data_IF_335969848708
#
_entry.id   IF_335969848708
#
_cell.length_a   1.000
_cell.length_b   1.000
_cell.length_c   1.000
_cell.angle_alpha   90.00
_cell.angle_beta   90.00
_cell.angle_gamma   90.00
#
_symmetry.space_group_name_H-M   'P 1'
#
loop_
_entity.id
_entity.type
_entity.pdbx_description
1 polymer ?
#
# COMPACT_ATOMS: atom_id res chain seq x y z
N UNK A 1 29.29 17.24 4.68
CA UNK A 1 29.76 17.41 3.71
C UNK A 1 29.07 17.13 2.60
N UNK A 2 27.39 17.36 2.27
CA UNK A 2 26.70 16.55 1.34
C UNK A 2 26.05 17.60 0.34
N UNK A 3 26.70 18.76 0.08
CA UNK A 3 25.91 19.58 -0.75
C UNK A 3 26.93 19.83 -1.41
N UNK A 4 25.92 19.80 -2.71
CA UNK A 4 26.46 20.20 -4.47
C UNK A 4 26.04 22.04 -4.32
N UNK A 5 26.90 22.23 -5.05
CA UNK A 5 26.84 23.75 -5.60
C UNK A 5 25.29 24.23 -6.38
N UNK A 6 24.41 24.39 -6.68
CA UNK A 6 23.51 24.60 -7.67
C UNK A 6 24.25 25.25 -8.83
N UNK A 7 25.34 26.11 -8.94
CA UNK A 7 26.18 26.15 -10.06
C UNK A 7 26.39 25.12 -11.01
N UNK A 8 27.06 25.37 -12.57
CA UNK A 8 26.83 24.83 -13.71
C UNK A 8 28.04 24.02 -13.33
N UNK A 9 29.13 24.16 -12.20
CA UNK A 9 29.58 23.22 -11.71
C UNK A 9 29.56 22.38 -11.23
N UNK A 10 28.55 21.82 -11.22
CA UNK A 10 28.35 20.37 -10.30
C UNK A 10 29.05 20.15 -8.98
N UNK A 11 29.73 20.72 -8.28
CA UNK A 11 30.81 20.05 -7.40
C UNK A 11 30.56 20.93 -5.99
N UNK A 12 31.26 19.81 -5.24
CA UNK A 12 30.60 19.89 -3.09
C UNK A 12 31.20 21.74 -3.04
N UNK A 13 30.35 21.98 -2.64
CA UNK A 13 30.36 23.61 -1.99
C UNK A 13 31.70 23.60 -1.35
N UNK A 14 32.36 22.87 -0.39
CA UNK A 14 33.17 23.17 -0.01
C UNK A 14 34.58 23.19 -0.95
N UNK A 15 34.77 22.38 -2.00
CA UNK A 15 35.25 22.56 -2.74
C UNK A 15 35.59 23.33 -4.15
N UNK A 16 33.84 24.38 -4.39
CA UNK A 16 34.05 25.02 -5.24
C UNK A 16 34.24 26.42 -4.89
N UNK A 17 34.62 27.58 -4.97
CA UNK A 17 34.69 29.03 -5.06
C UNK A 17 34.07 30.05 -5.95
N UNK A 18 32.84 29.61 -6.33
CA UNK A 18 32.37 30.39 -7.30
C UNK A 18 31.43 31.41 -6.17
N UNK A 19 31.28 32.64 -6.71
CA UNK A 19 30.13 33.79 -6.22
C UNK A 19 28.44 33.12 -5.55
N UNK A 20 28.71 32.29 -6.00
CA UNK A 20 27.14 31.72 -5.20
C UNK A 20 27.67 30.24 -4.12
N UNK A 21 28.48 29.75 -4.28
CA UNK A 21 29.34 28.77 -3.16
C UNK A 21 30.11 29.46 -1.53
N UNK A 22 30.12 30.95 -2.20
CA UNK A 22 30.95 31.53 -1.41
C UNK A 22 29.54 32.07 -0.72
N UNK A 23 28.54 32.64 -1.21
CA UNK A 23 27.34 32.80 -0.82
C UNK A 23 26.90 31.87 0.49
N UNK A 24 26.82 30.70 0.19
CA UNK A 24 26.17 30.06 0.78
C UNK A 24 26.93 29.22 1.90
N UNK A 25 28.15 29.04 1.34
CA UNK A 25 29.01 29.00 2.65
C UNK A 25 29.29 29.57 3.85
N UNK A 26 28.78 31.19 3.33
CA UNK A 26 28.45 32.38 4.53
C UNK A 26 27.23 32.52 5.48
N UNK A 27 26.48 31.92 4.34
CA UNK A 27 25.10 31.29 5.31
C UNK A 27 25.02 30.59 6.17
N UNK A 28 25.38 28.89 5.63
CA UNK A 28 26.07 28.04 6.49
C UNK A 28 26.12 28.49 7.87
N UNK A 29 27.37 29.31 7.76
CA UNK A 29 28.25 29.81 8.94
C UNK A 29 27.13 30.65 9.86
N UNK A 30 26.47 31.57 9.52
CA UNK A 30 25.80 32.11 9.80
C UNK A 30 24.53 31.20 10.81
N UNK A 31 23.68 30.42 10.01
CA UNK A 31 23.13 29.63 10.32
C UNK A 31 23.46 28.78 11.70
N UNK A 32 24.64 28.16 11.72
CA UNK A 32 25.45 27.24 12.79
C UNK A 32 25.50 28.49 13.67
N UNK A 33 26.12 29.63 13.89
CA UNK A 33 26.35 30.60 14.49
C UNK A 33 24.87 30.63 15.66
N UNK A 34 23.54 30.99 14.73
CA UNK A 34 22.73 30.98 14.89
C UNK A 34 22.05 29.58 16.04
N UNK A 35 22.78 28.78 16.20
CA UNK A 35 22.56 27.80 16.51
C UNK A 35 21.52 26.73 16.14
N UNK A 36 21.31 27.00 15.09
CA UNK A 36 20.21 26.16 13.66
C UNK A 36 21.02 24.44 13.51
N UNK A 37 20.25 23.92 14.27
CA UNK A 37 20.75 22.33 13.77
C UNK A 37 20.62 22.25 12.78
N UNK A 38 21.59 20.90 11.96
CA UNK A 38 22.38 20.64 10.82
C UNK A 38 21.15 20.26 9.90
N UNK A 39 19.95 19.31 10.20
CA UNK A 39 18.86 19.29 9.60
C UNK A 39 18.03 20.52 9.63
N UNK A 40 17.91 21.19 9.88
CA UNK A 40 16.69 22.86 9.88
C UNK A 40 17.82 23.58 8.76
N UNK A 41 19.40 23.61 8.42
CA UNK A 41 20.40 24.20 7.72
C UNK A 41 20.43 23.39 6.42
N UNK A 42 19.95 22.39 6.20
CA UNK A 42 19.46 21.10 4.90
C UNK A 42 17.89 21.65 4.50
N UNK A 43 17.21 21.87 5.53
CA UNK A 43 15.66 22.24 5.28
C UNK A 43 15.62 23.46 4.87
N UNK A 44 16.13 24.46 5.42
CA UNK A 44 16.00 25.74 4.60
C UNK A 44 17.18 26.16 3.45
N UNK A 45 18.53 25.23 3.13
CA UNK A 45 18.87 25.15 2.10
C UNK A 45 18.56 24.73 0.89
N UNK A 46 17.47 23.51 1.06
CA UNK A 46 16.59 22.89 0.12
C UNK A 46 15.70 23.37 -0.34
N UNK A 47 14.73 24.49 0.84
CA UNK A 47 13.51 25.19 0.39
C UNK A 47 13.83 26.11 -0.64
N UNK A 48 15.08 26.74 -0.32
CA UNK A 48 15.46 27.88 -1.46
C UNK A 48 16.37 27.27 -2.43
N UNK A 49 16.99 26.41 -2.72
CA UNK A 49 17.64 26.12 -4.15
C UNK A 49 17.33 24.78 -4.91
N UNK A 50 16.31 23.88 -3.90
CA UNK A 50 15.93 22.90 -4.57
C UNK A 50 16.31 21.34 -4.02
N UNK A 51 15.87 20.54 -4.29
CA UNK A 51 15.98 18.93 -4.23
C UNK A 51 17.66 18.62 -4.41
N UNK A 52 17.75 19.44 -5.45
CA UNK A 52 19.23 19.18 -6.29
C UNK A 52 20.73 20.34 -5.70
N UNK A 53 20.27 20.29 -4.60
CA UNK A 53 21.47 20.89 -3.27
C UNK A 53 22.22 19.73 -2.63
N UNK A 54 21.80 19.03 -2.69
CA UNK A 54 21.61 17.27 -1.93
C UNK A 54 22.92 16.43 -2.68
N UNK A 55 23.65 16.05 -2.12
CA UNK A 55 24.41 14.90 -2.76
C UNK A 55 23.92 13.65 -3.09
N UNK A 56 22.83 13.28 -2.07
CA UNK A 56 22.18 12.06 -1.70
C UNK A 56 20.57 12.41 -1.68
N UNK A 57 19.19 12.08 -2.64
CA UNK A 57 18.52 12.17 -2.62
C UNK A 57 17.65 11.46 -0.90
N UNK A 58 16.98 12.71 -0.47
CA UNK A 58 16.26 12.25 0.59
C UNK A 58 16.25 10.75 0.72
N UNK A 59 16.24 10.02 1.63
CA UNK A 59 15.46 8.79 1.74
C UNK A 59 13.76 8.54 1.64
N UNK A 60 13.18 8.18 0.51
CA UNK A 60 11.96 8.13 0.07
C UNK A 60 11.50 7.35 1.62
N UNK A 61 10.63 8.29 2.48
CA UNK A 61 9.98 6.96 3.51
C UNK A 61 8.84 6.91 2.76
N UNK A 62 8.02 6.86 1.63
CA UNK A 62 6.97 6.35 1.22
C UNK A 62 6.42 5.19 1.51
N UNK A 63 5.99 5.11 2.23
CA UNK A 63 5.62 3.22 2.73
C UNK A 63 5.34 2.61 1.37
N UNK A 64 5.91 1.65 0.81
CA UNK A 64 5.41 1.41 -0.58
C UNK A 64 3.85 0.77 -0.31
N UNK A 65 2.93 0.87 -1.40
CA UNK A 65 1.81 0.95 -1.69
C UNK A 65 1.55 -0.42 -1.43
N UNK A 66 2.27 -1.23 -2.26
CA UNK A 66 2.18 -3.02 -1.76
C UNK A 66 1.79 -3.30 -0.26
N UNK A 67 2.39 -2.34 0.54
CA UNK A 67 2.01 -2.79 2.26
C UNK A 67 0.65 -2.94 2.49
N UNK A 68 0.30 -2.14 1.92
CA UNK A 68 -1.44 -0.95 2.05
C UNK A 68 -2.51 -2.49 1.49
N UNK A 69 -1.53 -3.27 0.46
CA UNK A 69 -2.68 -4.21 -0.43
C UNK A 69 -2.30 -5.61 -0.11
N UNK A 70 -1.52 -6.35 0.61
CA UNK A 70 -1.75 -7.45 1.46
C UNK A 70 -2.43 -7.67 2.81
N UNK A 71 -2.88 -6.73 3.77
CA UNK A 71 -3.95 -6.74 4.53
C UNK A 71 -4.94 -6.58 3.91
N UNK A 72 -5.49 -5.99 3.32
CA UNK A 72 -6.54 -6.09 2.03
C UNK A 72 -6.89 -7.63 1.75
N UNK A 73 -5.88 -8.41 1.02
CA UNK A 73 -6.02 -9.38 0.20
C UNK A 73 -6.47 -10.41 1.92
N UNK A 74 -5.83 -10.55 3.19
CA UNK A 74 -6.05 -11.41 3.59
C UNK A 74 -7.10 -11.02 4.53
N UNK A 75 -7.94 -9.72 4.23
CA UNK A 75 -9.21 -9.70 5.46
C UNK A 75 -10.03 -10.29 4.56
N UNK A 76 -10.18 -10.27 3.03
CA UNK A 76 -11.28 -11.02 1.89
C UNK A 76 -11.17 -12.55 2.03
N UNK A 77 -9.65 -13.12 2.14
CA UNK A 77 -9.56 -14.47 2.05
C UNK A 77 -9.95 -14.86 4.05
N UNK A 78 -9.77 -13.93 4.81
CA UNK A 78 -10.66 -14.41 5.74
C UNK A 78 -12.22 -14.65 6.31
N UNK A 79 -12.69 -13.44 5.24
CA UNK A 79 -14.14 -12.95 5.57
C UNK A 79 -14.89 -14.75 4.30
N UNK A 80 -14.08 -14.76 3.42
CA UNK A 80 -14.87 -15.72 2.54
C UNK A 80 -14.82 -16.69 3.53
N UNK A 81 -13.26 -17.44 4.06
CA UNK A 81 -13.28 -18.31 5.02
C UNK A 81 -14.48 -18.67 6.24
N UNK A 82 -14.49 -17.33 6.93
CA UNK A 82 -15.40 -17.62 8.19
C UNK A 82 -16.69 -17.67 7.81
N UNK A 83 -17.45 -17.22 6.53
CA UNK A 83 -19.00 -17.17 5.68
C UNK A 83 -18.70 -18.95 5.63
N UNK A 84 -17.72 -19.28 4.78
CA UNK A 84 -17.80 -21.28 4.74
C UNK A 84 -18.20 -21.52 5.63
N UNK A 85 -17.24 -21.11 6.46
CA UNK A 85 -17.10 -22.00 7.98
C UNK A 85 -18.25 -21.95 8.66
N UNK A 86 -19.42 -20.73 8.25
CA UNK A 86 -20.41 -20.62 9.20
C UNK A 86 -21.72 -21.72 8.64
N UNK A 87 -22.13 -22.80 8.90
CA UNK A 87 -23.02 -23.74 8.28
C UNK A 87 -23.91 -22.90 8.45
N UNK A 88 -24.50 -23.05 7.07
CA UNK A 88 -25.60 -22.12 5.95
C UNK A 88 -26.94 -23.11 7.08
N UNK A 89 -27.81 -21.79 7.98
CA UNK A 89 -28.77 -22.68 8.33
C UNK A 89 -30.00 -23.37 7.32
N UNK A 90 -29.73 -22.35 6.09
CA UNK A 90 -30.79 -22.51 5.15
C UNK A 90 -30.71 -23.32 4.47
N UNK A 91 -30.52 -24.79 4.55
CA UNK A 91 -30.46 -26.25 4.00
C UNK A 91 -32.01 -26.46 4.83
N UNK A 92 -32.82 -25.84 4.12
CA UNK A 92 -33.99 -26.08 3.75
C UNK A 92 -34.89 -27.38 4.64
N UNK A 93 -34.45 -28.33 5.81
CA UNK A 93 -34.95 -29.21 6.04
C UNK A 93 -36.05 -30.30 5.38
N UNK A 94 -35.95 -30.31 4.51
CA UNK A 94 -37.28 -31.00 3.51
C UNK A 94 -38.18 -31.49 3.95
N UNK A 95 -38.99 -31.35 4.68
CA UNK A 95 -39.81 -31.69 5.97
C UNK A 95 -40.61 -33.04 5.19
N UNK A 96 -39.70 -34.11 5.70
CA UNK A 96 -40.56 -35.66 5.05
C UNK A 96 -40.12 -36.28 3.82
N UNK A 97 -38.86 -36.18 3.41
CA UNK A 97 -38.38 -36.67 2.19
C UNK A 97 -39.09 -38.44 2.18
N UNK A 98 -39.08 -38.89 2.95
CA UNK A 98 -39.68 -40.20 2.80
C UNK A 98 -40.96 -40.18 2.28
N UNK A 99 -41.68 -39.85 2.26
CA UNK A 99 -43.05 -39.39 1.90
C UNK A 99 -43.16 -38.73 0.66
N UNK A 100 -42.23 -37.66 -0.09
CA UNK A 100 -42.11 -37.74 -1.36
C UNK A 100 -41.52 -38.81 -2.42
N UNK A 101 -40.47 -39.48 -2.00
CA UNK A 101 -39.96 -40.70 -2.26
C UNK A 101 -40.77 -41.79 -2.94
N UNK A 102 -41.74 -42.02 -1.44
CA UNK A 102 -43.26 -42.77 -1.49
C UNK A 102 -44.45 -42.52 -2.60
N UNK A 103 -44.48 -41.10 -2.39
CA UNK A 103 -45.18 -40.62 -3.58
C UNK A 103 -45.14 -40.64 -4.81
N UNK A 104 -43.52 -40.81 -4.95
CA UNK A 104 -42.91 -40.38 -6.53
C UNK A 104 -42.75 -42.12 -7.15
N UNK A 105 -42.39 -43.12 -6.28
CA UNK A 105 -43.00 -44.40 -6.37
C UNK A 105 -44.20 -44.41 -7.05
N UNK A 106 -45.38 -44.13 -6.19
CA UNK A 106 -46.76 -44.82 -6.53
C UNK A 106 -47.03 -44.22 -7.54
N UNK A 107 -46.69 -42.96 -8.18
CA UNK A 107 -46.89 -42.12 -9.84
C UNK A 107 -45.75 -42.74 -10.69
N UNK A 108 -45.02 -43.22 -10.33
CA UNK A 108 -43.84 -44.03 -11.06
C UNK A 108 -44.84 -45.53 -12.23
N UNK A 109 -45.31 -45.97 -10.80
CA UNK A 109 -45.58 -47.54 -11.16
C UNK A 109 -47.16 -47.41 -11.65
N UNK A 110 -47.95 -46.42 -11.14
CA UNK A 110 -49.33 -46.27 -12.14
C UNK A 110 -48.69 -45.74 -13.62
N UNK A 111 -47.78 -44.92 -13.95
CA UNK A 111 -47.50 -44.57 -15.26
C UNK A 111 -47.10 -45.86 -16.13
N UNK A 112 -46.47 -46.79 -15.55
CA UNK A 112 -46.01 -47.55 -16.10
C UNK A 112 -46.84 -48.95 -16.41
N UNK A 113 -47.85 -48.93 -15.62
CA UNK A 113 -49.01 -50.18 -15.49
C UNK A 113 -50.13 -49.09 -16.90
N UNK A 114 -50.27 -47.97 -17.01
CA UNK A 114 -50.86 -47.25 -18.05
C UNK A 114 -50.29 -47.33 -19.61
N UNK A 115 -48.85 -47.56 -19.31
CA UNK A 115 -48.22 -48.14 -20.91
C UNK A 115 -48.43 -49.52 -21.09
N UNK A 116 -48.82 -50.22 -20.62
CA UNK A 116 -48.79 -51.79 -20.58
C UNK A 116 -49.90 -52.35 -21.05
N UNK A 117 -51.20 -51.36 -21.07
CA UNK A 117 -52.20 -51.77 -21.26
C UNK A 117 -53.00 -51.08 -22.76
#
# INVERSE_FOLDING_TARGET
SHLICPCECAMIISTCDCSTAIQIKKEISQMKESSFSEEQIFSALKAEYGSDILVRPEKDNSIPLWLAGIPLILIFVFLEYTMIRKPNPDIIPAPNKKKYEQRFEEEYRRFISEEEV
#
